data_IF_982385765556
#
_entry.id   IF_982385765556
#
_cell.length_a   1.000
_cell.length_b   1.000
_cell.length_c   1.000
_cell.angle_alpha   90.00
_cell.angle_beta   90.00
_cell.angle_gamma   90.00
#
_symmetry.space_group_name_H-M   'P 1'
#
loop_
_entity.id
_entity.type
_entity.pdbx_description
1 polymer ?
#
# COMPACT_ATOMS: atom_id res chain seq x y z
N UNK A 1 10.33 30.63 11.20
CA UNK A 1 11.43 29.68 10.58
C UNK A 1 10.88 28.11 11.16
N UNK A 2 11.55 27.33 10.62
CA UNK A 2 11.25 25.90 10.65
C UNK A 2 12.49 25.15 11.18
N UNK A 3 12.70 24.42 11.99
CA UNK A 3 13.92 23.74 12.85
C UNK A 3 13.86 22.54 13.02
N UNK A 4 14.94 21.85 12.10
CA UNK A 4 15.23 20.25 12.49
C UNK A 4 15.50 20.20 13.96
N UNK A 5 14.61 19.43 14.61
CA UNK A 5 15.70 19.11 15.79
C UNK A 5 16.44 17.53 16.11
N UNK A 6 17.59 18.12 17.20
CA UNK A 6 18.24 16.48 17.46
C UNK A 6 17.08 15.28 17.65
N UNK A 7 17.80 14.44 17.79
CA UNK A 7 17.10 13.29 18.46
C UNK A 7 17.07 13.35 19.90
N UNK A 8 17.62 14.02 20.44
CA UNK A 8 18.24 14.24 21.92
C UNK A 8 16.92 15.25 22.39
N UNK A 9 16.36 16.07 21.57
CA UNK A 9 15.50 16.93 22.02
C UNK A 9 14.06 16.62 21.04
N UNK A 10 13.53 15.26 21.42
CA UNK A 10 12.56 15.27 20.52
C UNK A 10 11.21 14.98 21.92
N UNK A 11 11.99 14.38 23.10
CA UNK A 11 11.03 14.86 24.24
C UNK A 11 10.41 16.37 24.30
N UNK A 12 10.77 17.09 24.15
CA UNK A 12 10.68 18.50 23.96
C UNK A 12 8.87 18.33 23.53
N UNK A 13 8.73 17.51 22.37
CA UNK A 13 7.61 18.17 21.48
C UNK A 13 6.73 16.74 21.86
N UNK A 14 6.69 15.99 22.87
CA UNK A 14 6.19 15.18 24.00
C UNK A 14 4.33 15.77 23.98
N UNK A 15 4.17 16.99 24.61
CA UNK A 15 2.82 17.26 25.08
C UNK A 15 2.15 17.99 23.37
N UNK A 16 2.89 18.24 22.54
CA UNK A 16 2.68 18.99 21.30
C UNK A 16 1.48 17.51 20.56
N UNK A 17 1.91 16.06 20.61
CA UNK A 17 1.50 14.84 20.08
C UNK A 17 1.11 14.39 20.95
N UNK A 18 0.60 14.56 22.25
CA UNK A 18 -0.31 13.64 23.12
C UNK A 18 -1.65 13.13 22.59
N UNK A 19 -2.59 14.27 21.97
CA UNK A 19 -3.56 13.53 21.36
C UNK A 19 -3.53 13.04 19.97
N UNK A 20 -2.40 13.06 19.58
CA UNK A 20 -1.71 12.11 18.17
C UNK A 20 -1.28 10.51 18.85
N UNK A 21 -1.10 10.40 19.92
CA UNK A 21 -0.41 8.91 20.50
C UNK A 21 -1.00 7.67 20.21
N UNK A 22 -1.91 7.87 20.04
CA UNK A 22 -3.18 6.59 19.91
C UNK A 22 -2.68 6.23 17.87
N UNK A 23 -1.93 6.64 17.07
CA UNK A 23 -1.99 6.82 16.51
C UNK A 23 -0.30 6.33 16.56
N UNK A 24 0.58 5.09 17.44
CA UNK A 24 1.61 4.35 17.83
C UNK A 24 2.93 5.07 17.36
N UNK A 25 3.01 5.43 15.86
CA UNK A 25 4.37 5.46 15.61
C UNK A 25 4.93 6.91 15.88
N UNK A 26 3.66 7.86 16.04
CA UNK A 26 4.24 9.40 16.62
C UNK A 26 4.94 9.21 18.02
N UNK A 27 4.49 8.19 19.30
CA UNK A 27 5.09 8.07 20.48
C UNK A 27 6.43 6.98 20.37
N UNK A 28 6.76 6.39 19.17
CA UNK A 28 7.18 5.19 19.01
C UNK A 28 8.48 6.42 17.88
N UNK A 29 8.56 7.71 17.29
CA UNK A 29 9.46 8.36 17.23
C UNK A 29 10.03 9.28 18.27
N UNK A 30 9.21 9.82 18.90
CA UNK A 30 9.64 10.21 20.10
C UNK A 30 10.62 9.80 21.10
N UNK A 31 10.54 8.53 21.38
CA UNK A 31 11.35 7.56 22.17
C UNK A 31 12.16 6.77 21.49
N UNK A 32 12.56 6.83 20.14
CA UNK A 32 13.66 6.74 19.36
C UNK A 32 13.49 5.48 19.08
N UNK A 33 12.38 4.83 19.43
CA UNK A 33 12.31 2.86 18.95
C UNK A 33 11.65 2.98 17.40
N UNK A 34 11.43 3.88 16.59
CA UNK A 34 11.24 3.86 15.23
C UNK A 34 11.93 5.21 14.57
N UNK A 35 12.33 4.88 13.34
CA UNK A 35 12.99 5.95 12.70
C UNK A 35 12.28 7.02 12.40
N UNK A 36 12.67 8.43 12.71
CA UNK A 36 11.95 9.51 12.31
C UNK A 36 12.38 10.86 12.42
N UNK A 37 11.74 11.89 11.68
CA UNK A 37 12.50 13.77 11.88
C UNK A 37 11.34 14.60 12.51
N UNK A 38 11.80 15.42 13.34
CA UNK A 38 10.74 16.36 13.81
C UNK A 38 11.44 17.58 13.50
N UNK A 39 10.45 18.89 13.44
CA UNK A 39 10.45 19.90 12.50
C UNK A 39 9.54 20.87 13.44
N UNK A 40 10.36 21.71 14.13
CA UNK A 40 9.82 22.80 15.13
C UNK A 40 9.29 24.15 14.82
N UNK A 41 8.99 25.37 15.46
CA UNK A 41 9.42 26.48 15.35
C UNK A 41 9.74 26.95 16.20
N UNK A 42 10.61 26.40 17.42
CA UNK A 42 11.52 26.99 18.24
C UNK A 42 12.44 25.44 19.16
N UNK A 43 12.98 25.43 18.83
CA UNK A 43 14.37 24.34 19.85
C UNK A 43 14.11 24.30 20.71
N UNK A 44 14.27 25.21 21.55
CA UNK A 44 14.04 24.89 23.10
C UNK A 44 12.45 24.78 23.67
N UNK A 45 11.52 26.10 23.32
CA UNK A 45 10.39 25.18 23.48
C UNK A 45 9.37 25.29 22.47
N UNK A 46 8.87 24.59 21.78
CA UNK A 46 8.29 24.07 20.72
C UNK A 46 6.83 24.42 21.10
N UNK A 47 6.02 25.57 19.77
CA UNK A 47 4.73 25.35 20.41
C UNK A 47 4.26 24.82 18.71
N UNK A 48 4.62 24.50 17.62
CA UNK A 48 4.23 24.09 16.96
C UNK A 48 5.25 23.00 16.09
N UNK A 49 4.95 21.20 15.93
CA UNK A 49 5.57 20.92 15.53
C UNK A 49 5.08 19.64 14.22
N UNK A 50 6.17 19.32 13.58
CA UNK A 50 5.71 18.57 12.02
C UNK A 50 7.17 17.83 12.17
N UNK A 51 6.32 16.52 12.45
CA UNK A 51 6.62 15.13 12.37
C UNK A 51 6.88 14.14 10.80
N UNK A 52 8.01 13.36 10.94
CA UNK A 52 8.19 12.73 9.47
C UNK A 52 8.27 11.35 10.30
N UNK A 53 7.66 10.33 9.80
CA UNK A 53 7.82 8.92 10.54
C UNK A 53 7.95 7.72 8.82
N UNK A 54 8.07 6.44 9.15
CA UNK A 54 7.76 5.84 8.22
C UNK A 54 6.23 5.41 7.83
N UNK A 55 5.43 5.99 8.39
CA UNK A 55 4.35 5.46 8.16
C UNK A 55 3.85 6.81 8.13
N UNK A 56 3.96 7.84 7.99
CA UNK A 56 2.96 9.14 7.39
C UNK A 56 3.82 10.42 8.17
N UNK A 57 2.78 11.64 8.18
CA UNK A 57 3.59 12.77 8.96
C UNK A 57 2.25 13.46 9.62
N UNK A 58 2.74 13.99 10.67
CA UNK A 58 1.76 14.24 11.95
C UNK A 58 2.22 16.13 12.00
N UNK A 59 1.11 16.61 11.74
CA UNK A 59 1.20 18.40 12.19
C UNK A 59 0.30 18.38 13.81
N UNK A 60 1.02 19.10 14.70
CA UNK A 60 0.76 19.18 16.31
C UNK A 60 0.87 20.87 16.55
N UNK A 61 0.48 21.45 18.04
CA UNK A 61 0.48 22.21 18.37
C UNK A 61 -0.34 23.74 17.52
N UNK A 62 0.45 24.55 17.88
CA UNK A 62 -0.63 26.34 17.21
C UNK A 62 -0.64 26.44 15.76
N UNK A 63 -1.80 26.27 15.47
CA UNK A 63 -2.13 26.77 13.79
C UNK A 63 -1.68 27.44 12.85
N UNK A 64 -1.74 28.57 13.93
CA UNK A 64 -1.75 30.35 14.15
C UNK A 64 -0.54 30.37 13.57
N UNK A 65 0.72 29.79 13.28
CA UNK A 65 1.96 30.39 13.46
C UNK A 65 2.15 30.56 11.65
N UNK A 66 2.06 31.74 10.93
CA UNK A 66 1.97 31.37 9.36
C UNK A 66 3.60 31.40 8.85
N UNK A 67 4.45 32.02 10.09
CA UNK A 67 5.76 31.78 8.96
C UNK A 67 5.76 30.09 9.12
N UNK A 68 5.85 29.43 10.50
CA UNK A 68 5.90 27.85 10.38
C UNK A 68 5.36 27.19 9.05
N UNK A 69 4.14 27.56 9.28
CA UNK A 69 2.95 27.01 7.61
C UNK A 69 3.67 27.13 6.48
N UNK A 70 4.88 28.58 6.30
CA UNK A 70 4.72 29.02 4.92
C UNK A 70 6.19 28.33 4.69
N UNK A 71 7.18 27.95 5.50
CA UNK A 71 8.37 27.32 5.85
C UNK A 71 7.85 25.88 5.49
N UNK A 72 7.34 25.10 6.16
CA UNK A 72 6.67 23.70 6.08
C UNK A 72 5.96 23.68 4.51
N UNK A 73 5.86 24.35 3.97
CA UNK A 73 5.35 24.49 2.53
C UNK A 73 6.80 24.15 1.82
N UNK A 74 7.34 25.33 1.81
CA UNK A 74 8.49 24.89 1.40
C UNK A 74 9.70 23.74 1.90
N UNK A 75 9.56 23.26 2.89
CA UNK A 75 10.38 21.96 3.78
C UNK A 75 9.30 21.11 2.63
N UNK A 76 8.26 20.91 2.41
CA UNK A 76 7.58 20.02 1.57
C UNK A 76 8.17 19.62 0.06
N UNK A 77 7.86 20.64 -0.73
CA UNK A 77 7.85 21.09 -1.98
C UNK A 77 9.40 20.72 -2.56
N UNK A 78 10.05 21.62 -1.60
CA UNK A 78 11.93 21.79 -1.79
C UNK A 78 12.57 20.66 -1.45
N UNK A 79 12.00 19.99 -0.12
CA UNK A 79 13.12 18.60 0.15
C UNK A 79 12.42 17.41 0.02
N UNK A 80 10.99 17.56 1.22
CA UNK A 80 10.58 16.34 0.79
C UNK A 80 9.95 15.82 -0.41
N UNK A 81 9.28 16.22 -1.60
CA UNK A 81 9.14 16.22 -2.64
C UNK A 81 10.46 15.43 -3.28
N UNK A 82 11.32 15.86 -3.46
CA UNK A 82 12.76 15.90 -3.79
C UNK A 82 13.33 14.73 -3.28
N UNK A 83 12.83 13.62 -2.28
CA UNK A 83 13.72 12.57 -1.90
C UNK A 83 14.49 12.99 -0.16
N UNK A 84 13.98 14.10 0.33
CA UNK A 84 14.97 14.24 1.75
C UNK A 84 13.99 13.51 2.57
N UNK A 85 13.50 12.29 2.71
CA UNK A 85 12.53 11.58 3.19
C UNK A 85 13.04 10.70 4.64
N UNK A 86 12.18 10.40 4.98
CA UNK A 86 12.45 9.25 6.41
C UNK A 86 12.59 7.76 5.65
N UNK A 87 11.11 7.45 4.63
CA UNK A 87 11.57 6.15 3.88
C UNK A 87 12.17 6.54 2.66
N UNK A 88 12.98 6.09 2.15
CA UNK A 88 13.54 5.95 0.81
C UNK A 88 12.55 6.16 -0.48
N UNK A 89 12.81 6.57 -1.47
CA UNK A 89 11.70 6.77 -2.78
C UNK A 89 10.53 6.86 -2.56
N UNK A 90 10.01 7.72 -1.18
CA UNK A 90 8.77 8.28 -0.87
C UNK A 90 8.65 9.57 -2.48
N UNK A 91 7.53 9.31 -2.76
CA UNK A 91 6.64 10.03 -3.51
C UNK A 91 5.25 10.76 -3.21
N UNK A 92 5.24 10.44 -2.36
CA UNK A 92 3.72 11.20 -1.76
C UNK A 92 3.71 11.08 0.17
N UNK A 93 3.19 12.16 0.45
CA UNK A 93 3.11 12.12 1.89
C UNK A 93 1.47 12.61 2.23
N UNK A 94 1.07 11.85 3.61
CA UNK A 94 0.11 11.69 4.14
C UNK A 94 -0.21 12.55 5.28
N UNK A 95 -0.34 13.66 5.47
CA UNK A 95 -0.53 14.46 6.97
C UNK A 95 -1.63 14.05 8.04
N UNK A 96 -1.85 13.98 8.89
CA UNK A 96 -2.27 13.62 9.89
C UNK A 96 -2.01 14.54 10.64
N UNK A 97 -3.53 14.96 12.00
CA UNK A 97 -3.16 16.23 12.72
C UNK A 97 -3.98 16.67 14.07
N UNK A 98 -3.70 17.08 14.81
CA UNK A 98 -4.29 17.95 16.09
C UNK A 98 -3.85 19.20 16.25
N UNK A 99 -4.56 20.50 16.29
CA UNK A 99 -5.92 20.19 16.72
C UNK A 99 -7.18 20.19 15.24
N UNK A 100 -7.79 20.19 15.09
CA UNK A 100 -8.97 20.14 13.76
C UNK A 100 -8.59 21.46 13.04
N UNK A 101 -8.41 22.48 13.73
CA UNK A 101 -7.88 23.97 13.44
C UNK A 101 -6.79 24.03 12.08
N UNK A 102 -6.16 22.82 12.14
CA UNK A 102 -5.15 22.39 11.12
C UNK A 102 -6.07 22.23 9.74
N UNK A 103 -6.94 22.18 9.86
CA UNK A 103 -7.34 21.96 8.21
C UNK A 103 -7.63 23.17 7.28
N UNK A 104 -8.11 24.36 8.45
CA UNK A 104 -7.45 25.68 7.69
C UNK A 104 -6.72 25.93 7.13
N UNK A 105 -5.26 25.39 7.84
CA UNK A 105 -3.69 25.83 6.90
C UNK A 105 -3.74 24.94 5.71
N UNK A 106 -4.43 23.86 5.32
CA UNK A 106 -3.59 23.23 4.31
C UNK A 106 -3.66 24.06 3.39
N UNK A 107 -4.60 24.64 2.65
CA UNK A 107 -4.03 25.53 1.47
C UNK A 107 -2.96 26.19 1.49
N UNK A 108 -2.56 26.81 3.09
CA UNK A 108 -0.96 27.12 3.06
C UNK A 108 -0.07 26.34 2.69
N UNK A 109 -0.37 25.15 3.60
CA UNK A 109 0.61 24.04 3.42
C UNK A 109 0.81 23.46 2.23
N UNK A 110 -0.04 23.56 1.51
CA UNK A 110 -0.30 22.65 0.36
C UNK A 110 -0.10 23.65 -1.12
N UNK A 111 0.07 24.60 -0.93
CA UNK A 111 0.35 26.04 -1.63
C UNK A 111 0.80 25.51 -3.06
N UNK A 112 0.22 25.37 -4.42
CA UNK A 112 0.81 24.55 -5.64
C UNK A 112 0.47 23.18 -5.72
N UNK A 113 -0.34 22.49 -4.61
CA UNK A 113 -0.85 21.53 -4.61
C UNK A 113 -2.15 21.05 -4.23
N UNK A 114 -4.30 20.73 -4.88
CA UNK A 114 -4.88 20.40 -4.04
C UNK A 114 -4.64 18.74 -3.58
N UNK A 115 -4.59 18.99 -2.10
CA UNK A 115 -4.19 17.46 -1.33
C UNK A 115 -5.83 16.76 -1.02
N UNK A 116 -5.56 15.77 -1.57
CA UNK A 116 -6.85 14.99 -1.60
C UNK A 116 -7.14 14.71 0.11
N UNK A 117 -8.29 14.52 0.50
CA UNK A 117 -8.49 14.27 1.95
C UNK A 117 -9.30 12.67 1.83
N UNK A 118 -8.41 11.48 2.77
CA UNK A 118 -8.82 10.60 2.64
C UNK A 118 -8.68 10.35 4.24
N UNK A 119 -10.08 9.26 4.13
CA UNK A 119 -10.24 8.90 5.48
C UNK A 119 -9.78 7.47 6.20
N UNK A 120 -9.67 7.60 7.19
CA UNK A 120 -8.54 5.93 7.63
C UNK A 120 -9.46 5.52 8.97
N UNK A 121 -9.06 4.37 9.50
CA UNK A 121 -9.59 3.47 10.54
C UNK A 121 -8.28 3.50 11.22
N UNK A 122 -8.46 3.53 12.42
CA UNK A 122 -7.69 2.85 13.55
C UNK A 122 -8.85 1.72 14.29
N UNK A 123 -7.80 0.75 14.20
CA UNK A 123 -8.67 -0.46 15.13
C UNK A 123 -7.06 -1.19 15.91
N UNK A 124 -8.04 -1.69 17.53
CA UNK A 124 -7.43 -1.88 18.42
C UNK A 124 -7.72 -3.44 18.74
N UNK A 125 -6.71 -4.06 19.38
CA UNK A 125 -6.99 -6.06 19.24
C UNK A 125 -5.94 -6.06 20.75
N UNK A 126 -7.29 -6.68 21.74
CA UNK A 126 -6.65 -7.29 23.26
C UNK A 126 -6.71 -8.63 23.45
N UNK A 127 -7.33 -9.15 22.84
CA UNK A 127 -8.19 -10.60 22.34
C UNK A 127 -8.38 -10.79 21.41
N UNK A 128 -7.47 -12.12 20.56
CA UNK A 128 -8.07 -12.50 19.44
C UNK A 128 -9.51 -13.28 19.43
N UNK A 129 -10.42 -13.28 18.42
CA UNK A 129 -11.44 -13.93 18.16
C UNK A 129 -11.67 -15.28 18.28
N UNK A 130 -11.16 -15.54 17.75
CA UNK A 130 -10.41 -17.21 17.13
C UNK A 130 -9.50 -17.64 17.79
N UNK A 131 -9.10 -18.12 19.20
CA UNK A 131 -8.24 -19.12 19.15
C UNK A 131 -7.32 -20.34 18.70
N UNK A 132 -8.37 -21.17 18.53
CA UNK A 132 -7.62 -22.23 17.56
C UNK A 132 -7.67 -21.93 16.38
N UNK A 133 -6.99 -20.48 15.87
CA UNK A 133 -6.64 -20.46 14.64
C UNK A 133 -5.82 -21.27 13.42
N UNK A 134 -4.82 -21.52 13.90
CA UNK A 134 -3.98 -22.90 13.51
C UNK A 134 -4.54 -24.30 13.28
N UNK A 135 -5.95 -24.42 13.10
CA UNK A 135 -6.70 -26.27 12.74
C UNK A 135 -7.27 -25.39 11.93
N UNK A 136 -7.58 -24.29 11.28
CA UNK A 136 -7.98 -23.41 10.40
C UNK A 136 -7.02 -23.33 8.73
N UNK A 137 -5.96 -23.58 9.04
CA UNK A 137 -4.57 -23.65 8.31
C UNK A 137 -4.53 -24.65 7.15
N UNK A 138 -5.19 -24.21 5.71
CA UNK A 138 -5.05 -24.93 4.65
C UNK A 138 -4.36 -25.69 4.76
N UNK A 139 -4.83 -27.31 4.00
CA UNK A 139 -3.20 -28.16 3.45
C UNK A 139 -2.80 -27.41 2.34
N UNK A 140 -1.29 -27.72 2.26
CA UNK A 140 0.12 -26.88 1.69
C UNK A 140 0.41 -25.84 2.08
N UNK A 141 -0.36 -25.20 3.10
CA UNK A 141 0.01 -23.98 3.61
C UNK A 141 0.54 -24.04 5.07
N UNK A 142 2.24 -23.11 5.55
CA UNK A 142 2.47 -23.45 6.78
C UNK A 142 2.63 -21.92 6.92
N UNK A 143 2.45 -21.60 8.50
CA UNK A 143 2.82 -20.34 8.92
C UNK A 143 3.68 -20.35 9.87
N UNK A 144 4.64 -19.47 9.32
CA UNK A 144 6.25 -19.34 10.49
C UNK A 144 6.36 -18.19 10.80
N UNK A 145 7.24 -17.98 12.34
CA UNK A 145 7.76 -16.92 12.39
C UNK A 145 8.79 -16.19 11.41
N UNK A 146 9.48 -15.15 11.03
CA UNK A 146 10.12 -14.38 10.59
C UNK A 146 11.27 -14.30 11.23
N UNK A 147 12.39 -15.34 10.89
CA UNK A 147 13.05 -15.85 11.95
C UNK A 147 14.59 -15.35 10.99
N UNK A 148 15.71 -15.27 11.93
CA UNK A 148 17.29 -15.34 10.83
C UNK A 148 17.10 -16.46 10.37
N UNK A 149 16.35 -17.93 10.94
CA UNK A 149 16.67 -19.56 10.57
C UNK A 149 15.75 -19.45 9.40
N UNK A 150 14.57 -18.84 8.78
CA UNK A 150 13.74 -18.69 8.07
C UNK A 150 14.14 -17.82 6.95
N UNK A 151 14.90 -16.65 6.99
CA UNK A 151 15.38 -15.43 5.92
C UNK A 151 16.87 -16.43 5.58
N UNK A 152 17.29 -17.37 6.17
CA UNK A 152 18.32 -17.85 5.67
C UNK A 152 18.27 -19.36 5.17
N UNK A 153 17.04 -19.93 4.93
CA UNK A 153 15.96 -21.29 4.23
C UNK A 153 16.78 -21.10 2.66
N UNK A 154 17.43 -22.25 2.23
CA UNK A 154 17.58 -22.24 0.93
C UNK A 154 16.90 -22.90 0.05
N UNK A 155 16.57 -22.17 -0.75
CA UNK A 155 15.62 -21.73 -2.09
C UNK A 155 14.38 -21.45 -1.71
N UNK A 156 13.96 -20.82 -0.43
CA UNK A 156 12.76 -20.11 0.10
C UNK A 156 12.93 -18.79 -0.76
N UNK A 157 11.73 -18.54 -1.81
CA UNK A 157 11.44 -17.07 -2.70
C UNK A 157 10.92 -16.21 -1.27
N UNK A 158 11.57 -15.55 -0.92
CA UNK A 158 11.17 -14.12 -0.29
C UNK A 158 11.07 -12.84 -0.87
N UNK A 159 9.51 -12.70 -1.16
CA UNK A 159 9.45 -11.10 -1.93
C UNK A 159 10.06 -10.30 -1.34
N UNK A 160 10.49 -9.22 -2.14
CA UNK A 160 11.65 -7.97 -2.03
C UNK A 160 10.69 -7.34 -1.06
N UNK A 161 9.43 -7.10 -1.06
CA UNK A 161 8.54 -6.16 -0.41
C UNK A 161 8.97 -6.67 1.13
N UNK A 162 9.25 -7.85 1.47
CA UNK A 162 9.24 -8.49 2.91
C UNK A 162 10.08 -7.77 3.40
N UNK A 163 11.48 -7.47 2.71
CA UNK A 163 12.59 -7.67 3.87
C UNK A 163 12.41 -5.75 3.52
N UNK A 164 11.97 -5.59 2.58
CA UNK A 164 11.85 -3.89 2.25
C UNK A 164 11.29 -3.17 3.45
N UNK A 165 10.08 -4.01 4.05
CA UNK A 165 9.41 -3.47 4.84
C UNK A 165 9.82 -3.55 6.44
N UNK A 166 11.00 -4.64 6.34
CA UNK A 166 11.95 -4.42 7.67
C UNK A 166 12.68 -3.27 7.60
N UNK A 167 13.66 -3.19 6.61
CA UNK A 167 14.51 -2.23 6.54
C UNK A 167 14.34 -0.92 6.69
N UNK A 168 12.63 -0.22 6.17
CA UNK A 168 11.76 0.96 6.42
C UNK A 168 11.47 0.78 7.47
N UNK A 169 10.23 0.00 8.48
CA UNK A 169 10.06 0.15 9.30
C UNK A 169 11.36 0.40 10.64
N UNK A 170 12.03 -0.14 10.35
CA UNK A 170 13.01 -0.46 11.52
C UNK A 170 14.51 0.35 11.45
N UNK A 171 14.57 0.61 10.27
CA UNK A 171 16.58 0.90 9.65
C UNK A 171 16.70 -0.39 9.40
N UNK A 172 16.69 -1.55 9.83
CA UNK A 172 17.85 -2.79 9.36
C UNK A 172 16.76 -3.91 9.55
N UNK A 173 16.94 -5.11 9.02
CA UNK A 173 16.92 -6.46 9.24
C UNK A 173 17.41 -6.85 10.30
N UNK A 174 18.43 -6.60 10.82
CA UNK A 174 18.92 -6.87 12.29
C UNK A 174 18.88 -6.31 12.89
N UNK A 175 18.09 -5.18 13.06
CA UNK A 175 17.17 -3.83 13.94
C UNK A 175 15.94 -4.76 14.32
N UNK A 176 15.02 -5.15 13.43
CA UNK A 176 14.20 -5.90 13.39
C UNK A 176 13.85 -6.98 13.60
N UNK A 177 14.92 -7.76 13.47
CA UNK A 177 15.41 -9.29 14.07
C UNK A 177 15.48 -9.04 15.77
N UNK A 178 16.25 -8.25 16.30
CA UNK A 178 15.93 -7.62 17.70
C UNK A 178 14.98 -7.59 18.34
N UNK A 179 14.31 -6.27 17.80
CA UNK A 179 13.25 -5.73 18.38
C UNK A 179 11.70 -6.14 17.83
N UNK A 180 11.92 -6.37 16.38
CA UNK A 180 10.50 -6.72 16.08
C UNK A 180 9.80 -7.76 15.92
N UNK A 181 9.16 -8.41 15.49
CA UNK A 181 8.37 -9.36 15.11
C UNK A 181 7.80 -9.67 14.11
N UNK A 182 7.62 -10.54 13.33
CA UNK A 182 6.47 -10.88 11.84
C UNK A 182 5.98 -11.94 11.91
N UNK A 183 5.12 -12.73 10.81
CA UNK A 183 4.87 -14.30 10.78
C UNK A 183 4.45 -14.22 8.93
N UNK A 184 4.57 -15.38 9.11
CA UNK A 184 4.51 -15.18 7.13
C UNK A 184 3.92 -16.83 6.92
N UNK A 185 3.12 -16.55 6.27
CA UNK A 185 2.23 -18.16 5.20
C UNK A 185 2.87 -18.38 4.40
N UNK A 186 3.48 -20.24 3.96
CA UNK A 186 4.36 -20.36 3.34
C UNK A 186 3.67 -21.21 2.43
N UNK A 187 4.11 -21.33 1.08
CA UNK A 187 3.56 -22.02 0.14
C UNK A 187 4.20 -23.11 -1.01
N UNK A 188 4.41 -23.99 -0.89
CA UNK A 188 5.52 -24.97 -1.68
C UNK A 188 6.42 -23.87 -0.98
N UNK A 189 8.05 -23.05 -2.02
CA UNK A 189 8.98 -22.84 -1.64
C UNK A 189 8.97 -20.69 -1.48
N UNK A 190 6.95 -20.64 -1.21
CA UNK A 190 7.33 -18.97 -1.39
C UNK A 190 6.54 -18.63 0.00
N UNK A 191 6.97 -17.52 0.46
CA UNK A 191 6.36 -16.50 1.39
C UNK A 191 4.95 -16.20 0.15
N UNK A 192 4.01 -16.21 0.60
CA UNK A 192 2.29 -15.16 -0.31
C UNK A 192 1.80 -15.18 0.92
N UNK A 193 2.11 -14.65 2.02
CA UNK A 193 1.02 -13.51 2.82
C UNK A 193 2.00 -13.71 3.97
N UNK A 194 2.18 -12.12 4.53
CA UNK A 194 2.79 -11.94 5.71
C UNK A 194 2.00 -11.18 6.73
N UNK A 195 2.39 -10.55 7.87
CA UNK A 195 2.03 -9.77 9.02
C UNK A 195 3.21 -9.65 9.93
N UNK A 196 3.59 -8.19 9.70
CA UNK A 196 5.20 -7.84 10.37
C UNK A 196 4.43 -6.61 11.34
N UNK A 197 5.23 -6.52 12.36
CA UNK A 197 5.36 -5.37 13.45
C UNK A 197 5.92 -4.17 12.90
N UNK A 198 5.62 -3.30 12.50
CA UNK A 198 5.71 -1.72 12.04
C UNK A 198 6.44 -0.67 12.74
N UNK A 199 5.01 -0.83 14.26
CA UNK A 199 6.55 0.10 15.50
C UNK A 199 5.72 -0.54 16.80
N UNK A 200 6.40 -0.64 17.76
CA UNK A 200 6.85 -0.96 19.27
C UNK A 200 6.69 0.69 20.35
N UNK A 201 5.89 0.76 20.99
CA UNK A 201 6.15 1.86 22.10
C UNK A 201 5.38 1.22 23.67
N UNK A 202 6.06 1.08 24.46
CA UNK A 202 5.81 0.14 25.56
C UNK A 202 5.06 -1.10 25.16
N UNK A 203 4.56 -1.51 25.88
CA UNK A 203 3.75 -3.04 25.86
C UNK A 203 2.22 -2.61 24.73
N UNK A 204 2.69 -1.46 23.51
CA UNK A 204 1.48 -1.69 22.29
C UNK A 204 2.57 -1.70 20.87
N UNK A 205 2.12 -2.35 20.17
CA UNK A 205 2.75 -2.47 18.79
C UNK A 205 1.15 -2.55 17.77
N UNK A 206 2.18 -2.08 16.45
CA UNK A 206 1.18 -2.31 15.22
C UNK A 206 1.79 -3.16 14.36
N UNK A 207 0.63 -3.39 13.46
CA UNK A 207 0.99 -4.42 12.50
C UNK A 207 0.40 -4.40 11.03
N UNK A 208 1.45 -4.62 10.17
CA UNK A 208 1.19 -4.17 8.53
C UNK A 208 1.33 -5.87 8.08
N UNK A 209 0.17 -6.29 6.98
CA UNK A 209 -0.45 -6.81 6.24
C UNK A 209 -0.03 -7.00 5.23
N UNK A 210 0.18 -8.44 3.99
CA UNK A 210 0.31 -8.23 2.81
C UNK A 210 0.12 -10.04 2.40
N UNK A 211 -0.68 -10.00 1.34
CA UNK A 211 -1.41 -11.21 0.78
C UNK A 211 -0.83 -10.64 -0.63
N UNK A 212 -0.58 -11.90 -1.48
CA UNK A 212 -0.19 -11.76 -2.94
C UNK A 212 -1.40 -11.97 -3.46
N UNK A 213 -1.32 -11.28 -4.68
CA UNK A 213 -2.79 -11.46 -5.23
C UNK A 213 -3.59 -12.69 -5.30
N UNK A 214 -2.67 -13.44 -6.15
CA UNK A 214 -3.21 -14.95 -6.34
C UNK A 214 -3.28 -16.36 -5.59
N UNK A 215 -3.12 -15.24 -4.13
CA UNK A 215 -3.37 -16.16 -2.99
C UNK A 215 -4.67 -15.56 -2.13
N UNK A 216 -5.41 -14.32 -2.59
CA UNK A 216 -6.38 -13.54 -1.71
C UNK A 216 -7.42 -14.77 -1.94
N UNK A 217 -8.40 -13.85 -0.80
CA UNK A 217 -9.40 -14.71 -0.68
C UNK A 217 -9.46 -16.06 -0.61
N UNK A 218 -8.84 -16.48 0.78
CA UNK A 218 -8.13 -18.06 0.94
C UNK A 218 -8.30 -17.90 2.25
N UNK A 219 -8.62 -16.76 3.36
CA UNK A 219 -8.18 -17.25 4.67
C UNK A 219 -7.02 -16.28 5.33
N UNK A 220 -5.55 -16.09 3.98
CA UNK A 220 -4.40 -16.02 4.39
C UNK A 220 -3.74 -15.41 5.08
N UNK A 221 -4.02 -13.78 4.94
CA UNK A 221 -4.50 -12.82 5.69
C UNK A 221 -4.91 -12.70 7.33
N UNK A 222 -6.30 -13.71 7.40
CA UNK A 222 -6.79 -13.55 8.44
C UNK A 222 -5.72 -14.80 9.31
N UNK A 223 -5.39 -15.71 9.02
CA UNK A 223 -4.68 -16.42 10.00
C UNK A 223 -3.05 -16.32 10.22
N UNK A 224 -2.38 -15.33 8.94
CA UNK A 224 -1.12 -14.57 9.44
C UNK A 224 -1.62 -13.45 10.32
N UNK A 225 -2.27 -12.68 10.89
CA UNK A 225 -2.55 -11.72 10.92
C UNK A 225 -2.95 -12.48 12.82
N UNK A 226 -3.35 -13.33 12.66
CA UNK A 226 -3.79 -14.04 14.09
C UNK A 226 -2.59 -14.71 14.41
N UNK A 227 -1.82 -15.00 13.80
CA UNK A 227 -0.08 -15.85 14.45
C UNK A 227 0.57 -14.60 14.63
N UNK A 228 0.23 -13.25 14.07
CA UNK A 228 1.06 -12.09 14.94
C UNK A 228 0.56 -11.79 15.91
N UNK A 229 -0.93 -11.40 16.06
CA UNK A 229 -1.63 -11.10 17.31
C UNK A 229 -1.50 -11.80 18.26
N UNK A 230 -1.59 -13.21 18.27
CA UNK A 230 -1.50 -14.28 18.96
C UNK A 230 -0.27 -14.18 19.64
N UNK A 231 1.20 -14.27 18.91
CA UNK A 231 2.75 -13.69 19.50
C UNK A 231 2.49 -12.79 20.43
N UNK A 232 2.21 -11.59 19.74
CA UNK A 232 1.76 -10.80 20.47
C UNK A 232 1.63 -10.31 21.75
N UNK A 233 0.22 -10.83 21.88
CA UNK A 233 -0.71 -10.86 22.92
C UNK A 233 0.51 -11.88 24.68
N UNK A 234 0.67 -13.21 23.49
CA UNK A 234 1.48 -14.31 24.80
C UNK A 234 2.69 -13.35 24.83
N UNK A 235 3.47 -12.71 24.38
CA UNK A 235 4.94 -11.96 24.28
C UNK A 235 4.99 -10.64 25.29
N UNK A 236 3.29 -10.62 26.30
CA UNK A 236 3.59 -9.58 26.78
C UNK A 236 2.39 -8.18 26.40
N UNK A 237 2.49 -7.84 25.02
CA UNK A 237 1.62 -6.57 24.32
C UNK A 237 0.31 -6.70 24.75
N UNK A 238 -0.46 -5.54 25.62
CA UNK A 238 -1.31 -5.39 25.78
C UNK A 238 -2.46 -5.14 24.83
N UNK A 239 -1.73 -4.53 23.97
CA UNK A 239 -2.65 -3.64 22.18
C UNK A 239 -1.92 -4.58 20.82
N UNK A 240 -2.55 -4.63 20.45
CA UNK A 240 -1.91 -4.41 19.01
C UNK A 240 -2.95 -3.48 18.20
N UNK A 241 -2.18 -2.67 17.71
CA UNK A 241 -2.93 -1.80 16.34
C UNK A 241 -2.66 -2.05 15.23
N UNK A 242 -3.77 -1.33 14.37
CA UNK A 242 -4.02 -1.63 13.00
C UNK A 242 -4.59 -0.70 12.28
N UNK A 243 -4.11 -0.24 10.90
CA UNK A 243 -4.58 1.22 9.92
C UNK A 243 -4.82 0.63 9.36
N UNK A 244 -5.89 0.99 8.04
CA UNK A 244 -6.08 1.01 7.18
C UNK A 244 -7.00 1.83 6.43
N UNK A 245 -7.51 2.11 5.22
CA UNK A 245 -8.08 3.09 4.55
C UNK A 245 -9.63 2.99 4.56
N UNK A 246 -10.20 3.72 4.89
CA UNK A 246 -12.01 3.05 5.30
C UNK A 246 -12.61 3.03 3.86
N UNK A 247 -12.18 2.77 3.00
CA UNK A 247 -12.59 1.46 1.78
C UNK A 247 -11.84 0.50 1.36
N UNK A 248 -10.86 0.37 2.12
CA UNK A 248 -9.98 -0.85 1.83
C UNK A 248 -10.86 -2.22 2.70
N UNK A 249 -11.89 -2.64 2.29
CA UNK A 249 -13.18 -2.86 2.98
C UNK A 249 -11.78 -4.74 3.23
N UNK A 250 -11.17 -5.19 2.06
CA UNK A 250 -10.28 -6.60 2.52
C UNK A 250 -9.41 -6.14 3.86
N UNK A 251 -8.79 -5.02 3.82
CA UNK A 251 -7.92 -4.60 5.53
C UNK A 251 -9.09 -5.07 7.05
N UNK A 252 -10.22 -4.30 6.25
CA UNK A 252 -11.43 -3.95 7.23
C UNK A 252 -11.72 -5.81 7.58
N UNK A 253 -12.06 -6.05 6.50
CA UNK A 253 -12.63 -7.44 7.00
C UNK A 253 -11.64 -8.56 7.39
N UNK A 254 -10.21 -8.19 7.14
CA UNK A 254 -9.04 -9.29 7.65
C UNK A 254 -9.21 -8.73 9.14
N UNK A 255 -9.02 -7.48 9.63
CA UNK A 255 -9.22 -6.86 10.79
C UNK A 255 -10.60 -7.44 11.85
N UNK A 256 -11.28 -7.01 11.53
CA UNK A 256 -12.84 -8.11 11.92
C UNK A 256 -12.82 -8.94 12.56
N UNK A 257 -12.17 -10.27 11.36
CA UNK A 257 -11.87 -11.35 11.64
C UNK A 257 -11.25 -12.07 12.93
N UNK A 258 -10.02 -10.76 12.69
CA UNK A 258 -8.86 -11.23 13.81
C UNK A 258 -9.31 -11.21 15.21
N UNK A 259 -9.95 -10.41 15.10
CA UNK A 259 -10.61 -9.72 16.54
C UNK A 259 -10.48 -7.95 17.14
N UNK A 260 -10.13 -7.47 15.81
CA UNK A 260 -9.70 -6.04 16.20
C UNK A 260 -11.42 -5.40 15.85
N UNK A 261 -11.45 -4.04 16.78
CA UNK A 261 -12.06 -3.61 17.05
C UNK A 261 -11.70 -1.56 16.79
N UNK A 262 -13.42 -1.15 16.04
CA UNK A 262 -12.52 -0.03 15.13
C UNK A 262 -12.70 0.85 16.76
N UNK A 263 -11.40 1.61 16.64
CA UNK A 263 -11.65 2.56 18.18
C UNK A 263 -11.69 3.70 17.30
N UNK A 264 -10.64 4.15 16.29
CA UNK A 264 -11.73 5.49 15.94
C UNK A 264 -11.67 6.01 14.30
N UNK A 265 -12.28 6.57 13.72
CA UNK A 265 -12.11 7.43 12.42
C UNK A 265 -11.30 8.53 12.15
N UNK A 266 -10.63 8.49 11.65
CA UNK A 266 -9.56 10.01 11.43
C UNK A 266 -9.24 10.44 9.90
N UNK A 267 -8.65 11.57 9.76
CA UNK A 267 -8.69 11.94 8.04
C UNK A 267 -6.78 12.13 8.42
N UNK A 268 -6.79 12.05 7.31
CA UNK A 268 -5.48 12.45 6.41
C UNK A 268 -5.40 13.81 5.00
N UNK A 269 -4.38 14.50 4.98
CA UNK A 269 -4.66 15.57 3.68
C UNK A 269 -3.10 14.36 2.91
N UNK A 270 -3.45 13.99 1.76
CA UNK A 270 -2.63 13.31 0.72
C UNK A 270 -2.08 14.09 -0.08
N UNK A 271 -0.87 13.98 -0.48
CA UNK A 271 -0.69 14.87 -2.27
C UNK A 271 0.47 13.79 -2.14
N UNK A 272 0.92 13.84 -3.34
CA UNK A 272 2.00 13.41 -4.35
C UNK A 272 2.79 14.49 -5.04
N UNK A 273 4.38 14.07 -4.54
CA UNK A 273 5.39 14.81 -5.52
C UNK A 273 5.02 15.19 -7.20
N UNK A 274 4.77 14.79 -7.91
CA UNK A 274 4.38 14.82 -9.14
C UNK A 274 2.92 14.76 -9.34
N UNK A 275 2.59 15.44 -10.12
CA UNK A 275 0.99 16.23 -10.10
C UNK A 275 0.45 14.86 -11.16
N UNK A 276 1.29 14.62 -12.29
CA UNK A 276 0.53 13.39 -12.65
C UNK A 276 0.16 12.46 -12.10
N UNK A 277 0.98 11.76 -11.02
CA UNK A 277 0.80 10.79 -10.20
C UNK A 277 -0.25 10.86 -8.93
N UNK A 278 -0.38 12.35 -9.08
CA UNK A 278 -1.85 12.77 -7.51
C UNK A 278 -2.75 12.63 -8.24
N UNK A 279 -2.84 13.02 -10.42
CA UNK A 279 -4.61 12.78 -9.92
C UNK A 279 -4.81 11.36 -10.47
N UNK A 280 -3.46 10.47 -10.64
CA UNK A 280 -3.85 9.01 -10.63
C UNK A 280 -3.99 8.55 -9.41
N UNK A 281 -3.54 8.77 -8.63
CA UNK A 281 -4.22 8.61 -6.87
C UNK A 281 -5.28 9.02 -6.80
N UNK A 282 -6.02 10.32 -7.21
CA UNK A 282 -6.67 11.25 -6.57
C UNK A 282 -8.27 10.83 -7.46
N UNK A 283 -7.95 10.10 -8.63
CA UNK A 283 -9.22 9.20 -9.69
C UNK A 283 -8.86 7.76 -8.62
N UNK A 284 -8.46 7.40 -8.22
CA UNK A 284 -8.11 5.76 -7.81
C UNK A 284 -9.01 5.96 -6.16
N UNK A 285 -9.14 7.37 -5.50
CA UNK A 285 -9.37 7.24 -4.15
C UNK A 285 -10.75 7.72 -4.85
N UNK A 286 -11.09 8.32 -5.21
CA UNK A 286 -12.48 8.47 -5.90
C UNK A 286 -13.47 7.56 -6.32
N UNK A 287 -13.04 6.92 -7.17
CA UNK A 287 -13.81 5.44 -7.63
C UNK A 287 -13.81 4.70 -6.58
N UNK A 288 -12.69 4.15 -5.72
CA UNK A 288 -12.99 3.30 -4.23
C UNK A 288 -14.09 3.77 -3.80
N UNK A 289 -14.38 5.04 -3.04
CA UNK A 289 -15.10 6.14 -2.90
C UNK A 289 -16.36 6.02 -3.01
N UNK A 290 -16.69 5.41 -4.75
CA UNK A 290 -17.93 5.87 -5.63
C UNK A 290 -18.55 6.78 -6.23
N UNK A 291 -17.48 7.47 -6.08
CA UNK A 291 -17.55 9.14 -6.15
C UNK A 291 -16.98 9.10 -7.76
N UNK A 292 -18.26 8.26 -8.58
CA UNK A 292 -17.85 8.42 -10.20
C UNK A 292 -17.52 9.36 -11.18
N UNK A 293 -18.28 10.29 -11.07
CA UNK A 293 -17.73 11.52 -11.55
C UNK A 293 -16.44 12.22 -11.33
N UNK A 294 -16.10 12.72 -10.11
CA UNK A 294 -14.88 12.94 -9.63
C UNK A 294 -13.40 12.18 -10.19
N UNK A 295 -13.87 10.86 -10.31
CA UNK A 295 -13.00 9.68 -10.21
C UNK A 295 -12.70 9.63 -12.06
N UNK A 296 -13.39 9.68 -12.85
CA UNK A 296 -13.67 9.92 -14.33
C UNK A 296 -12.97 11.42 -14.95
N UNK A 297 -13.13 12.16 -14.07
CA UNK A 297 -12.36 13.56 -14.49
C UNK A 297 -11.35 13.60 -14.05
N UNK A 298 -10.95 12.87 -13.09
CA UNK A 298 -8.90 13.03 -12.72
C UNK A 298 -8.28 11.72 -13.00
N UNK A 299 -9.41 10.32 -13.62
CA UNK A 299 -8.58 9.81 -14.97
C UNK A 299 -8.27 10.27 -16.38
N UNK A 300 -9.22 10.96 -16.32
CA UNK A 300 -9.10 11.45 -18.04
C UNK A 300 -8.04 12.42 -18.18
N UNK A 301 -7.70 13.56 -17.53
CA UNK A 301 -6.74 14.24 -17.18
C UNK A 301 -5.78 13.94 -17.11
N UNK A 302 -4.98 12.29 -16.10
CA UNK A 302 -4.13 11.48 -15.91
C UNK A 302 -3.83 10.67 -17.04
N UNK A 303 -5.11 10.32 -17.94
CA UNK A 303 -4.71 9.67 -18.94
C UNK A 303 -4.17 9.96 -19.87
N UNK A 304 -4.55 11.60 -20.20
CA UNK A 304 -4.07 12.11 -21.35
C UNK A 304 -2.55 13.29 -20.93
N UNK A 305 -2.25 12.71 -19.84
CA UNK A 305 -1.10 13.73 -18.98
C UNK A 305 0.03 13.26 -20.42
N UNK A 306 1.04 13.66 -20.98
CA UNK A 306 2.04 13.74 -21.88
C UNK A 306 3.06 12.92 -20.88
N UNK A 307 3.43 12.02 -21.78
CA UNK A 307 4.77 11.13 -20.92
C UNK A 307 6.35 11.82 -20.28
N UNK A 308 6.12 12.85 -20.70
CA UNK A 308 7.75 13.05 -20.94
C UNK A 308 7.43 14.47 -18.83
N UNK A 309 5.92 14.62 -18.61
CA UNK A 309 5.71 14.96 -17.10
C UNK A 309 5.35 13.66 -16.74
N UNK A 310 5.62 12.79 -16.63
CA UNK A 310 5.03 11.99 -15.76
C UNK A 310 7.15 11.46 -15.33
N UNK A 311 7.00 10.70 -13.98
CA UNK A 311 8.00 10.23 -13.52
C UNK A 311 8.87 9.19 -14.21
N UNK A 312 9.87 9.06 -13.88
CA UNK A 312 10.56 7.81 -14.89
C UNK A 312 10.01 6.42 -14.32
N UNK A 313 9.48 6.08 -13.03
CA UNK A 313 9.08 4.93 -12.38
C UNK A 313 7.62 5.03 -12.89
N UNK A 314 7.06 5.66 -12.94
CA UNK A 314 5.89 5.66 -13.36
C UNK A 314 5.63 5.50 -15.00
N UNK A 315 6.35 6.04 -15.91
CA UNK A 315 6.66 5.65 -16.96
C UNK A 315 7.12 4.22 -17.43
N UNK A 316 7.61 3.94 -16.81
CA UNK A 316 7.98 2.14 -16.65
C UNK A 316 6.97 1.46 -16.53
N UNK A 317 6.26 1.56 -15.56
CA UNK A 317 4.95 0.93 -14.83
C UNK A 317 3.65 0.80 -15.56
N UNK A 318 3.47 2.52 -15.88
CA UNK A 318 2.39 2.74 -16.33
C UNK A 318 1.86 2.16 -17.69
N UNK A 319 2.47 1.91 -18.52
CA UNK A 319 1.77 0.52 -20.09
C UNK A 319 1.54 -0.80 -19.29
N UNK A 320 1.95 -1.30 -18.42
CA UNK A 320 0.97 -2.07 -17.87
C UNK A 320 -0.19 -2.29 -17.07
N UNK A 321 -0.35 -1.22 -16.38
CA UNK A 321 -1.79 -0.96 -15.64
C UNK A 321 -2.34 0.34 -16.69
N UNK A 322 -2.26 0.97 -17.73
CA UNK A 322 -2.80 1.20 -18.16
C UNK A 322 -4.29 1.10 -18.79
N UNK A 323 -4.67 -0.87 -18.69
CA UNK A 323 -5.54 -1.40 -19.12
C UNK A 323 -6.75 -1.43 -17.90
N UNK A 324 -5.92 -1.08 -16.44
CA UNK A 324 -6.82 -1.06 -15.19
C UNK A 324 -7.27 -0.19 -14.99
N UNK A 325 -6.49 1.52 -15.41
CA UNK A 325 -7.11 2.36 -15.70
C UNK A 325 -7.87 2.83 -16.79
N UNK A 326 -8.18 2.44 -17.62
CA UNK A 326 -9.22 2.37 -18.78
C UNK A 326 -10.15 2.00 -17.95
N UNK A 327 -10.47 0.34 -17.49
CA UNK A 327 -11.28 -0.40 -17.17
C UNK A 327 -11.77 0.45 -15.74
N UNK A 328 -11.52 0.94 -14.90
CA UNK A 328 -12.00 1.49 -14.01
C UNK A 328 -12.75 2.92 -14.60
N UNK A 329 -12.35 3.44 -15.70
CA UNK A 329 -12.84 4.70 -16.36
C UNK A 329 -14.71 3.95 -16.48
N UNK A 330 -14.34 2.95 -17.72
CA UNK A 330 -15.38 1.91 -18.06
C UNK A 330 -16.70 1.81 -16.76
N UNK A 331 -16.19 1.18 -16.14
CA UNK A 331 -16.65 0.75 -15.03
C UNK A 331 -17.27 2.01 -14.28
N UNK A 332 -16.89 3.29 -13.73
CA UNK A 332 -17.26 4.38 -13.48
C UNK A 332 -18.52 5.20 -14.33
N UNK A 333 -17.98 4.97 -15.46
CA UNK A 333 -19.08 5.59 -16.57
C UNK A 333 -20.76 4.86 -16.74
N UNK A 334 -20.15 3.22 -16.83
CA UNK A 334 -21.09 2.45 -16.75
C UNK A 334 -22.23 2.72 -15.31
N UNK A 335 -21.62 3.16 -14.25
CA UNK A 335 -22.32 3.29 -13.03
C UNK A 335 -23.19 4.55 -12.94
N UNK A 336 -22.52 5.23 -13.58
CA UNK A 336 -23.36 6.65 -13.87
C UNK A 336 -24.63 6.90 -15.13
N UNK A 337 -24.74 5.62 -15.68
CA UNK A 337 -25.55 5.46 -17.36
C UNK A 337 -24.72 5.94 -18.27
N UNK A 338 -23.79 6.25 -18.33
CA UNK A 338 -22.67 6.80 -20.07
C UNK A 338 -22.72 5.37 -20.46
N UNK A 339 -23.14 4.69 -20.83
CA UNK A 339 -23.36 3.45 -21.76
C UNK A 339 -22.32 3.23 -22.94
N UNK A 340 -22.50 4.51 -23.25
CA UNK A 340 -21.81 4.36 -24.95
C UNK A 340 -20.28 4.37 -24.69
N UNK A 341 -19.96 5.73 -23.90
CA UNK A 341 -18.53 5.68 -23.06
C UNK A 341 -18.00 4.73 -22.54
N UNK A 342 -18.88 3.52 -21.48
CA UNK A 342 -18.42 2.93 -20.61
C UNK A 342 -17.60 1.77 -21.67
N UNK A 343 -18.73 1.56 -23.22
CA UNK A 343 -18.11 0.86 -24.41
C UNK A 343 -16.72 1.12 -24.56
N UNK A 344 -16.80 2.56 -24.96
CA UNK A 344 -15.87 2.87 -25.97
C UNK A 344 -14.29 2.78 -24.74
N UNK A 345 -14.21 3.32 -23.58
CA UNK A 345 -13.24 2.55 -22.50
C UNK A 345 -13.14 1.34 -21.89
N UNK A 346 -14.26 0.56 -22.55
CA UNK A 346 -13.67 -1.15 -22.21
C UNK A 346 -13.20 -1.01 -23.50
N UNK A 347 -13.31 -1.17 -24.54
CA UNK A 347 -12.32 -1.01 -25.96
C UNK A 347 -10.98 -0.70 -25.13
N UNK A 348 -10.77 0.58 -24.82
CA UNK A 348 -9.48 0.76 -24.81
C UNK A 348 -8.48 0.10 -23.73
N UNK A 349 -9.17 -0.40 -22.42
CA UNK A 349 -8.70 -0.79 -21.70
C UNK A 349 -8.75 -2.57 -22.23
N UNK A 350 -9.46 -3.49 -22.97
CA UNK A 350 -9.30 -4.53 -23.83
C UNK A 350 -7.59 -4.23 -24.64
N UNK A 351 -7.51 -3.37 -25.56
CA UNK A 351 -5.86 -3.23 -26.25
C UNK A 351 -5.47 -2.72 -25.18
N UNK A 352 -5.47 -2.10 -24.27
CA UNK A 352 -4.08 -2.32 -22.99
C UNK A 352 -4.12 -3.50 -22.30
N UNK A 353 -4.45 -4.63 -22.58
CA UNK A 353 -4.20 -5.46 -22.47
C UNK A 353 -5.04 -6.06 -20.91
N UNK A 354 -6.18 -5.24 -20.95
CA UNK A 354 -7.14 -5.71 -19.69
C UNK A 354 -7.80 -7.25 -19.80
N UNK A 355 -7.60 -8.26 -19.59
CA UNK A 355 -8.73 -9.51 -20.09
C UNK A 355 -9.46 -10.31 -19.08
N UNK A 356 -9.64 -9.93 -18.26
CA UNK A 356 -10.84 -10.62 -17.26
C UNK A 356 -11.70 -10.82 -17.40
N UNK A 357 -12.14 -11.97 -18.19
CA UNK A 357 -13.24 -12.17 -18.40
C UNK A 357 -14.45 -12.47 -17.80
N UNK A 358 -14.07 -13.20 -16.63
CA UNK A 358 -15.23 -13.93 -15.81
C UNK A 358 -15.64 -12.46 -14.76
N UNK A 359 -14.41 -12.00 -14.82
CA UNK A 359 -14.56 -10.51 -13.45
C UNK A 359 -15.55 -9.54 -14.46
N UNK A 360 -15.37 -9.44 -15.55
CA UNK A 360 -16.40 -8.54 -16.40
C UNK A 360 -17.65 -9.01 -16.35
N UNK A 361 -17.90 -9.90 -16.49
CA UNK A 361 -19.47 -10.64 -16.59
C UNK A 361 -20.12 -10.42 -15.45
N UNK A 362 -19.28 -10.67 -13.92
CA UNK A 362 -20.04 -10.35 -12.88
C UNK A 362 -20.23 -8.97 -12.68
N UNK A 363 -19.95 -7.70 -13.54
CA UNK A 363 -19.93 -6.90 -12.80
C UNK A 363 -21.68 -6.54 -13.22
N UNK A 364 -22.33 -5.78 -11.94
CA UNK A 364 -23.63 -5.26 -12.38
C UNK A 364 -23.72 -4.00 -13.13
N UNK A 365 -22.57 -3.38 -12.95
CA UNK A 365 -22.47 -1.97 -13.68
C UNK A 365 -23.09 -1.82 -14.85
N UNK A 366 -22.02 -3.16 -15.87
CA UNK A 366 -22.00 -3.46 -17.27
C UNK A 366 -23.59 -3.94 -17.41
N UNK A 367 -24.52 -4.57 -16.59
CA UNK A 367 -26.09 -5.27 -16.94
C UNK A 367 -27.19 -4.48 -18.13
N UNK A 368 -27.13 -3.42 -18.37
CA UNK A 368 -27.88 -2.80 -19.12
C UNK A 368 -27.28 -2.91 -20.44
N UNK A 369 -25.58 -3.11 -20.31
CA UNK A 369 -25.12 -3.31 -21.78
C UNK A 369 -25.01 -4.75 -22.43
N UNK A 370 -25.16 -5.56 -21.70
CA UNK A 370 -24.73 -7.37 -21.86
C UNK A 370 -25.94 -7.80 -23.23
N UNK A 371 -26.80 -7.42 -23.58
CA UNK A 371 -27.28 -7.61 -24.84
C UNK A 371 -27.19 -7.26 -25.84
N UNK A 372 -26.01 -5.89 -25.99
CA UNK A 372 -25.17 -5.00 -27.40
C UNK A 372 -24.54 -5.81 -28.25
N UNK A 373 -24.37 -5.34 -29.00
CA UNK A 373 -23.61 -6.02 -30.30
C UNK A 373 -22.00 -5.73 -29.72
N UNK A 374 -22.44 -4.47 -29.12
CA UNK A 374 -20.54 -3.92 -29.08
C UNK A 374 -20.52 -5.01 -27.68
N UNK A 375 -21.23 -4.69 -26.81
CA UNK A 375 -20.80 -5.86 -25.40
C UNK A 375 -20.31 -6.63 -25.84
N UNK A 376 -20.74 -7.80 -26.89
CA UNK A 376 -20.58 -9.07 -27.46
C UNK A 376 -19.39 -9.19 -27.99
N UNK A 377 -19.22 -8.06 -29.10
CA UNK A 377 -18.03 -7.73 -29.73
C UNK A 377 -16.58 -7.57 -28.41
N UNK A 378 -16.72 -6.97 -28.08
CA UNK A 378 -15.81 -6.97 -26.48
C UNK A 378 -15.55 -8.27 -25.89
N UNK A 379 -16.44 -8.75 -25.63
CA UNK A 379 -16.39 -10.07 -25.09
C UNK A 379 -15.34 -11.60 -26.36
N UNK A 380 -16.21 -11.47 -27.05
CA UNK A 380 -14.92 -12.36 -28.05
C UNK A 380 -13.33 -11.52 -28.18
N UNK A 381 -13.30 -10.58 -28.35
CA UNK A 381 -12.39 -9.78 -28.47
C UNK A 381 -11.58 -10.23 -27.57
N UNK A 382 -11.71 -10.21 -25.86
CA UNK A 382 -11.04 -10.58 -24.91
C UNK A 382 -10.92 -12.48 -24.80
N UNK A 383 -11.81 -12.95 -25.30
CA UNK A 383 -11.64 -14.64 -25.56
C UNK A 383 -10.38 -14.51 -26.64
N UNK A 384 -10.77 -14.08 -27.78
CA UNK A 384 -9.46 -14.11 -28.81
C UNK A 384 -8.34 -14.06 -28.25
N UNK A 385 -7.56 -12.28 -27.40
CA UNK A 385 -6.43 -12.73 -26.92
C UNK A 385 -6.02 -13.32 -25.87
N UNK A 386 -7.11 -13.83 -25.28
CA UNK A 386 -6.66 -14.92 -24.31
C UNK A 386 -6.08 -16.34 -25.04
N UNK A 387 -6.92 -16.53 -25.43
CA UNK A 387 -6.66 -18.04 -26.78
C UNK A 387 -5.09 -17.66 -27.48
N UNK A 388 -4.87 -16.36 -27.85
CA UNK A 388 -3.30 -16.57 -28.47
C UNK A 388 -2.49 -16.28 -27.30
N UNK A 389 -2.50 -15.54 -26.16
CA UNK A 389 -1.55 -15.59 -25.07
C UNK A 389 -1.38 -16.72 -24.64
N UNK A 390 -2.34 -17.86 -24.51
CA UNK A 390 -2.21 -19.60 -24.15
C UNK A 390 -1.42 -20.07 -25.08
N UNK A 391 -1.49 -19.77 -26.46
CA UNK A 391 -0.73 -20.57 -27.66
C UNK A 391 0.68 -20.22 -27.72
N UNK A 392 0.67 -18.45 -27.45
CA UNK A 392 2.54 -17.86 -27.36
C UNK A 392 2.90 -18.61 -26.17
N UNK A 393 2.50 -18.59 -25.13
CA UNK A 393 2.83 -18.87 -23.73
C UNK A 393 3.19 -21.09 -23.55
N UNK A 394 2.81 -21.91 -24.66
CA UNK A 394 2.34 -22.75 -24.89
C UNK A 394 3.76 -23.25 -25.58
N UNK A 395 3.83 -22.18 -26.92
CA UNK A 395 4.84 -22.14 -27.87
C UNK A 395 6.25 -21.81 -27.41
N UNK A 396 6.06 -20.84 -26.36
CA UNK A 396 7.85 -20.50 -25.59
C UNK A 396 8.29 -22.04 -25.01
N UNK A 397 6.95 -22.71 -23.81
CA UNK A 397 7.33 -23.13 -23.22
C UNK A 397 8.08 -24.82 -24.13
N UNK A 398 7.34 -24.99 -25.28
CA UNK A 398 8.05 -25.89 -25.90
C UNK A 398 9.52 -26.03 -26.44
N UNK A 399 9.42 -24.70 -27.07
CA UNK A 399 10.63 -24.01 -27.24
C UNK A 399 11.99 -24.10 -26.33
N UNK A 400 11.36 -23.63 -25.07
CA UNK A 400 12.54 -24.17 -24.02
C UNK A 400 12.83 -25.68 -23.96
N UNK A 401 11.64 -26.25 -23.79
CA UNK A 401 11.67 -27.84 -23.37
C UNK A 401 12.84 -28.65 -24.61
N UNK A 402 12.31 -27.83 -25.97
CA UNK A 402 13.25 -28.86 -27.00
C UNK A 402 14.85 -28.26 -26.93
N UNK A 403 14.93 -26.42 -26.56
CA UNK A 403 16.33 -26.40 -26.34
C UNK A 403 17.43 -27.29 -25.28
N UNK A 404 16.34 -27.60 -24.09
CA UNK A 404 17.34 -28.21 -23.12
C UNK A 404 17.14 -29.54 -23.65
N UNK A 405 16.35 -30.20 -24.01
CA UNK A 405 16.79 -32.09 -24.67
C UNK A 405 17.65 -32.01 -25.78
N UNK A 406 17.94 -30.83 -26.63
CA UNK A 406 18.76 -30.46 -27.28
C UNK A 406 20.42 -30.25 -26.29
N UNK A 407 20.13 -29.70 -25.49
CA UNK A 407 21.75 -29.43 -24.68
C UNK A 407 22.03 -30.95 -23.75
N UNK A 408 21.03 -31.09 -23.63
CA UNK A 408 21.55 -32.57 -22.39
C UNK A 408 21.84 -33.60 -23.79
N UNK A 409 21.12 -34.14 -24.25
CA UNK A 409 22.26 -34.61 -25.97
C UNK A 409 23.47 -34.10 -26.74
N UNK A 410 24.08 -33.17 -26.22
CA UNK A 410 24.76 -32.48 -26.88
C UNK A 410 26.31 -32.70 -25.62
N UNK A 411 25.59 -32.67 -24.14
CA UNK A 411 26.33 -33.31 -22.89
C UNK A 411 26.65 -34.61 -22.99
N UNK A 412 25.75 -35.29 -23.44
CA UNK A 412 25.67 -36.99 -23.60
C UNK A 412 26.90 -37.51 -24.42
N UNK A 413 26.88 -36.93 -25.45
CA UNK A 413 27.61 -36.79 -26.74
C UNK A 413 28.99 -36.37 -26.40
N UNK A 414 29.49 -35.85 -25.77
CA UNK A 414 30.63 -35.15 -25.63
C UNK A 414 31.17 -36.08 -24.79
N UNK A 415 30.91 -36.44 -23.63
CA UNK A 415 31.09 -37.70 -22.38
C UNK A 415 31.57 -39.20 -22.79
N UNK A 416 30.61 -39.39 -24.53
CA UNK A 416 30.85 -40.65 -25.09
C UNK A 416 32.29 -40.45 -25.61
N UNK A 417 32.28 -39.12 -26.43
CA UNK A 417 33.71 -39.17 -26.77
C UNK A 417 35.29 -38.78 -26.81
N UNK A 418 35.44 -39.06 -25.14
CA UNK A 418 36.18 -39.12 -23.96
C UNK A 418 36.23 -40.75 -22.96
#
# INVERSE_FOLDING_TARGET
>A
MIHELKKTDYQKTQPLFNELQWNLITKAVIEGTSPGRIYTDNIEDPKTAFMCTVEGYYLAGNTNNDEFNRSLNKLIFQRLFTGDTVRKDETDIAIGFHPNTWKQKMPTIFKGRVPLTTARRHYTCTKLKEKHWKDHIPQGFQIQRIDKKLLETPHLQIPEHVTNWMKTNWGSISDFMKKGFGFCTIHGNRIVSWSIADCISGTACEIGIHTHENYRRQGLATLTAAAAVDYALSSGFTQVGWHCDEYNLGSIGVAEKVGFKLERKYIQYYACANEAHHLGETAQFHYRAKRYKEAIENYEKFLTTPQEKLPNWLREVLPQELGVHYFRVALAKAAIGENKDALEYLEKAVDKGWLHLDFLKTRKEFRSMHETPAWNNILKRIQRKLKRTKDEHFTKTLKAKKKTTLLTKNAKLRQSEQ
#
